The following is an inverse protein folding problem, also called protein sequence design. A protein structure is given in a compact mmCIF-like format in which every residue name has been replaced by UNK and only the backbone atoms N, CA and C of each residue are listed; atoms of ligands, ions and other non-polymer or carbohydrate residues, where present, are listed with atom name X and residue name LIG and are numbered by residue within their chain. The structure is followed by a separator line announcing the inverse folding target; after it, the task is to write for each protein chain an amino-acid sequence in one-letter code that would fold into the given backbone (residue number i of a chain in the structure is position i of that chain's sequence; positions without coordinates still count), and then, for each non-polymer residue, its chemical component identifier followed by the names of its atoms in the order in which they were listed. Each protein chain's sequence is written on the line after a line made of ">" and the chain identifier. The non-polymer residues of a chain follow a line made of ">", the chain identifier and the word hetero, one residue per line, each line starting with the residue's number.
data_IF_063553932783
#
_entry.id   IF_063553932783
#
_cell.length_a   1.000
_cell.length_b   1.000
_cell.length_c   1.000
_cell.angle_alpha   90.00
_cell.angle_beta   90.00
_cell.angle_gamma   90.00
#
_symmetry.space_group_name_H-M   'P 1'
#
loop_
_entity.id
_entity.type
_entity.pdbx_description
1 polymer ?
#
# COMPACT_ATOMS: atom_id res chain seq x y z
N UNK A 1 -7.23 -19.21 -10.75
CA UNK A 1 -7.57 -18.25 -10.96
C UNK A 1 -6.42 -17.51 -11.56
N UNK A 2 -6.39 -16.85 -12.68
CA UNK A 2 -5.15 -16.10 -12.88
C UNK A 2 -5.83 -14.36 -12.05
N UNK A 3 -4.83 -13.55 -11.93
CA UNK A 3 -5.22 -12.51 -11.25
C UNK A 3 -5.19 -11.62 -12.15
N UNK A 4 -6.08 -10.95 -12.74
CA UNK A 4 -6.21 -9.43 -13.45
C UNK A 4 -5.39 -8.72 -12.91
N UNK A 5 -3.96 -8.08 -13.41
CA UNK A 5 -3.31 -6.88 -13.38
C UNK A 5 -4.14 -5.86 -14.05
N UNK A 6 -3.62 -4.96 -13.15
CA UNK A 6 -4.38 -3.61 -12.99
C UNK A 6 -3.42 -2.35 -13.04
N UNK A 7 -3.16 -1.69 -14.40
CA UNK A 7 -2.10 -0.74 -14.38
C UNK A 7 -2.06 -0.03 -13.12
N UNK A 8 -0.86 0.95 -12.68
CA UNK A 8 -1.12 1.61 -11.37
C UNK A 8 -2.57 3.12 -11.99
N UNK A 9 -1.69 3.33 -12.80
CA UNK A 9 -2.53 4.83 -13.39
C UNK A 9 -4.06 4.50 -13.30
N UNK A 10 -4.24 3.22 -13.97
CA UNK A 10 -5.58 3.03 -14.29
C UNK A 10 -6.58 2.80 -12.89
N UNK A 11 -5.83 2.58 -11.42
CA UNK A 11 -6.36 2.19 -10.51
C UNK A 11 -6.64 3.59 -10.02
N UNK A 12 -5.23 4.44 -9.82
CA UNK A 12 -5.39 5.85 -9.26
C UNK A 12 -6.55 6.18 -9.93
N UNK A 13 -6.75 6.57 -11.13
CA UNK A 13 -8.06 6.92 -11.76
C UNK A 13 -9.36 6.80 -11.32
N UNK A 14 -9.48 5.40 -11.45
CA UNK A 14 -10.74 5.04 -10.67
C UNK A 14 -10.96 5.13 -9.12
N UNK A 15 -9.84 5.57 -8.38
CA UNK A 15 -10.13 6.19 -6.88
C UNK A 15 -10.35 7.18 -7.05
N UNK A 16 -9.91 7.99 -7.97
CA UNK A 16 -10.26 9.69 -8.18
C UNK A 16 -11.71 9.81 -8.37
N UNK A 17 -12.07 9.38 -9.71
CA UNK A 17 -13.44 8.77 -10.06
C UNK A 17 -14.32 8.61 -8.86
N UNK A 18 -14.48 7.93 -8.00
CA UNK A 18 -14.98 7.24 -6.78
C UNK A 18 -14.85 8.37 -5.88
N UNK A 19 -13.78 9.10 -5.62
CA UNK A 19 -13.74 10.50 -5.07
C UNK A 19 -14.66 11.34 -5.39
N UNK A 20 -15.01 11.64 -6.59
CA UNK A 20 -15.73 12.79 -7.72
C UNK A 20 -16.60 12.89 -7.47
N UNK A 21 -17.28 11.32 -7.78
CA UNK A 21 -18.71 10.72 -7.86
C UNK A 21 -19.27 10.71 -6.07
N UNK A 22 -18.85 10.48 -5.29
CA UNK A 22 -18.75 9.94 -4.16
C UNK A 22 -19.59 8.49 -4.39
N UNK A 23 -19.89 7.58 -5.27
CA UNK A 23 -20.33 6.18 -5.54
C UNK A 23 -19.67 5.37 -6.01
N UNK A 24 -19.10 4.83 -5.39
CA UNK A 24 -18.32 2.84 -6.13
C UNK A 24 -19.12 2.09 -6.88
N UNK A 25 -20.06 2.29 -6.18
CA UNK A 25 -20.85 1.03 -7.09
C UNK A 25 -21.14 1.60 -8.57
N UNK A 26 -21.37 2.99 -8.55
CA UNK A 26 -21.34 3.45 -10.32
C UNK A 26 -20.31 3.32 -11.08
N UNK A 27 -19.19 3.67 -10.24
CA UNK A 27 -17.90 3.35 -11.37
C UNK A 27 -17.64 2.07 -11.50
N UNK A 28 -17.48 1.23 -10.52
CA UNK A 28 -18.05 -0.42 -10.71
C UNK A 28 -18.38 -0.75 -11.72
N UNK A 29 -19.75 -0.49 -11.50
CA UNK A 29 -20.09 -0.73 -12.90
C UNK A 29 -19.64 -0.40 -14.56
N UNK A 30 -19.33 0.75 -14.20
CA UNK A 30 -19.23 1.57 -15.58
C UNK A 30 -17.63 1.04 -15.83
N UNK A 31 -16.78 0.55 -15.32
CA UNK A 31 -15.31 -0.05 -15.11
C UNK A 31 -15.36 -1.88 -15.61
N UNK A 32 -16.80 -2.32 -15.00
CA UNK A 32 -16.47 -3.83 -14.84
C UNK A 32 -16.11 -4.51 -14.24
N UNK A 33 -15.59 -3.65 -13.00
CA UNK A 33 -14.80 -4.01 -11.80
C UNK A 33 -15.85 -4.20 -10.44
N UNK A 34 -15.20 -5.16 -9.74
CA UNK A 34 -15.99 -5.76 -8.67
C UNK A 34 -15.78 -4.61 -7.77
N UNK A 35 -16.90 -3.75 -7.20
CA UNK A 35 -17.17 -2.92 -6.19
C UNK A 35 -16.17 -3.61 -4.63
N UNK A 36 -16.19 -4.17 -4.43
CA UNK A 36 -15.08 -4.88 -3.56
C UNK A 36 -13.39 -4.93 -3.96
N UNK A 37 -12.90 -4.97 -4.94
CA UNK A 37 -11.75 -4.61 -5.35
C UNK A 37 -11.61 -3.46 -5.05
N UNK A 38 -12.58 -2.17 -5.64
CA UNK A 38 -12.27 -0.97 -5.55
C UNK A 38 -12.22 -0.53 -4.18
N UNK A 39 -13.00 -1.00 -3.47
CA UNK A 39 -12.98 -1.13 -1.66
C UNK A 39 -11.44 -1.08 -1.12
N UNK A 40 -11.01 -2.33 -1.39
CA UNK A 40 -9.58 -3.18 -1.22
C UNK A 40 -8.43 -1.88 -1.80
N UNK A 41 -8.56 -1.33 -3.31
CA UNK A 41 -7.67 -0.44 -3.45
C UNK A 41 -7.72 0.68 -2.52
N UNK A 42 -8.67 1.39 -2.82
CA UNK A 42 -9.27 2.24 -1.01
C UNK A 42 -8.50 2.22 0.11
N UNK A 43 -8.80 0.65 0.83
CA UNK A 43 -8.08 0.67 2.22
C UNK A 43 -6.66 0.68 1.75
N UNK A 44 -5.91 -0.29 1.03
CA UNK A 44 -4.75 0.09 0.18
C UNK A 44 -3.74 1.20 0.96
N UNK A 45 -4.77 2.39 -0.41
CA UNK A 45 -4.12 3.48 -0.34
C UNK A 45 -3.85 4.31 0.95
N UNK A 46 -5.28 4.08 2.08
CA UNK A 46 -4.93 4.75 3.06
C UNK A 46 -4.08 3.74 4.02
N UNK A 47 -4.19 2.96 3.82
CA UNK A 47 -2.79 2.28 4.67
C UNK A 47 -1.18 2.40 4.51
N UNK A 48 -0.99 2.42 2.71
CA UNK A 48 -0.13 2.54 2.81
C UNK A 48 0.41 3.79 1.59
N UNK A 49 -0.60 5.19 1.82
CA UNK A 49 0.22 6.19 0.74
C UNK A 49 -0.07 5.86 -0.70
N UNK A 50 0.04 4.55 -0.72
CA UNK A 50 -0.28 4.44 -2.29
C UNK A 50 -0.62 2.73 -2.70
N UNK A 51 -1.20 3.16 -3.77
CA UNK A 51 -2.09 1.64 -4.67
C UNK A 51 -0.72 1.07 -5.18
N UNK A 52 0.27 1.39 -5.60
CA UNK A 52 1.49 0.70 -5.88
C UNK A 52 1.85 -1.03 -4.97
N UNK A 53 0.95 -1.86 -5.45
CA UNK A 53 1.56 -2.82 -4.94
C UNK A 53 3.01 -3.17 -5.07
N UNK A 54 3.67 -2.86 -3.98
CA UNK A 54 5.54 -3.34 -4.28
C UNK A 54 5.11 -4.65 -4.50
N UNK A 55 5.98 -5.11 -5.66
CA UNK A 55 6.40 -6.53 -6.29
C UNK A 55 6.51 -7.12 -4.70
N UNK A 56 6.06 -8.32 -4.08
CA UNK A 56 6.79 -8.83 -2.61
C UNK A 56 8.16 -9.05 -2.44
N UNK A 57 8.80 -8.99 -3.10
CA UNK A 57 9.91 -8.61 -3.23
C UNK A 57 10.74 -7.56 -2.41
N UNK A 58 10.29 -6.17 -3.04
CA UNK A 58 10.16 -5.29 -2.23
C UNK A 58 9.93 -5.27 -0.70
N UNK A 59 8.85 -5.65 -0.63
CA UNK A 59 7.82 -5.34 0.78
C UNK A 59 8.39 -6.57 2.08
N UNK A 60 9.23 -7.85 1.57
CA UNK A 60 9.95 -8.02 2.24
C UNK A 60 11.43 -7.92 2.75
N UNK A 61 12.18 -6.72 1.85
CA UNK A 61 12.87 -5.99 1.87
C UNK A 61 13.04 -4.74 3.03
N UNK A 62 11.39 -3.99 2.58
CA UNK A 62 11.38 -2.76 3.50
C UNK A 62 11.21 -2.80 5.20
N UNK A 63 10.55 -4.50 5.07
CA UNK A 63 9.95 -4.96 6.38
C UNK A 63 11.98 -5.72 7.28
N UNK A 64 12.71 -6.15 6.76
CA UNK A 64 14.07 -6.53 6.63
C UNK A 64 14.64 -5.25 7.84
N UNK A 65 14.77 -4.36 6.66
CA UNK A 65 15.23 -3.31 6.66
C UNK A 65 14.72 -2.40 7.96
N UNK A 66 13.51 -2.47 8.30
CA UNK A 66 12.98 -1.56 9.42
C UNK A 66 13.37 -2.44 10.78
N UNK A 67 13.07 -3.93 10.23
CA UNK A 67 14.04 -5.12 11.26
C UNK A 67 15.15 -4.85 11.43
N UNK A 68 16.36 -4.48 10.73
CA UNK A 68 17.72 -3.47 11.24
C UNK A 68 18.03 -3.03 11.79
N UNK A 69 17.27 -1.75 11.14
CA UNK A 69 17.03 -0.28 11.67
C UNK A 69 16.88 -0.10 13.33
N UNK A 70 16.18 -0.53 13.72
CA UNK A 70 15.35 -0.93 15.46
C UNK A 70 16.65 -1.91 16.21
N UNK A 71 17.19 -2.28 15.38
CA UNK A 71 18.47 -3.32 16.16
C UNK A 71 19.51 -2.61 16.30
N UNK A 72 19.98 -1.76 15.47
CA UNK A 72 21.15 -0.53 15.10
C UNK A 72 20.48 0.67 16.06
N UNK A 73 19.23 1.02 16.35
CA UNK A 73 18.79 1.85 17.16
C UNK A 73 18.94 1.40 19.02
N UNK A 74 18.85 0.17 19.05
CA UNK A 74 18.95 -0.50 20.15
C UNK A 74 20.78 -0.57 20.56
N UNK A 75 21.20 -0.91 19.45
CA UNK A 75 22.57 -0.69 20.08
C UNK A 75 23.82 0.37 20.23
N UNK A 76 22.55 1.31 19.49
CA UNK A 76 22.86 2.95 19.89
C UNK A 76 22.88 3.19 21.44
N UNK A 77 21.55 2.97 22.15
CA UNK A 77 20.98 3.10 23.23
C UNK A 77 22.17 2.31 24.49
N UNK A 78 22.32 1.38 23.72
CA UNK A 78 22.94 0.38 25.07
C UNK A 78 24.54 1.06 25.29
N UNK A 79 25.04 1.23 23.89
CA UNK A 79 26.74 1.97 23.85
C UNK A 79 26.76 3.56 24.60
N UNK A 80 25.65 4.42 24.26
CA UNK A 80 25.27 5.52 24.96
C UNK A 80 25.08 5.62 26.25
N UNK A 81 24.73 4.27 27.25
CA UNK A 81 24.49 4.51 28.56
C UNK A 81 26.08 3.02 29.13
N UNK A 82 27.11 3.07 27.80
CA UNK A 82 28.28 2.22 28.53
C UNK A 82 29.30 3.75 28.77
N UNK A 83 28.77 4.75 27.82
CA UNK A 83 29.85 5.98 27.92
C UNK A 83 29.33 7.07 28.71
N UNK A 84 28.46 7.03 29.50
CA UNK A 84 27.96 7.61 30.57
C UNK A 84 27.88 7.13 32.11
#
# INVERSE_FOLDING_TARGET
>A
MAKKQYSLEFIEQIINECQETGNVAIVARRHNISASTIHTWISKKRQRGSVASLPKTKEARYKTMEKQLKEISTENDMLKRLIA
#
